data_IF_686224086520
#
_entry.id   IF_686224086520
#
_cell.length_a   1.000
_cell.length_b   1.000
_cell.length_c   1.000
_cell.angle_alpha   90.00
_cell.angle_beta   90.00
_cell.angle_gamma   90.00
#
_symmetry.space_group_name_H-M   'P 1'
#
loop_
_entity.id
_entity.type
_entity.pdbx_description
1 polymer ?
#
# COMPACT_ATOMS: atom_id res chain seq x y z
N UNK A 1 12.35 -0.14 3.90
CA UNK A 1 11.95 -0.19 4.76
C UNK A 1 10.32 -0.20 4.39
N UNK A 2 9.03 -1.74 4.31
CA UNK A 2 8.63 -1.48 4.14
C UNK A 2 7.55 -1.00 4.98
N UNK A 3 6.48 -0.33 4.51
CA UNK A 3 5.53 0.30 5.96
C UNK A 3 4.34 -0.61 5.99
N UNK A 4 4.00 -1.31 7.18
CA UNK A 4 3.06 -1.67 7.00
C UNK A 4 1.68 -0.90 7.24
N UNK A 5 0.78 -0.95 6.91
CA UNK A 5 -0.78 -0.18 7.16
C UNK A 5 -1.87 -1.28 8.08
N UNK A 6 -2.81 -0.46 8.97
CA UNK A 6 -3.67 -1.08 9.20
C UNK A 6 -4.83 -1.42 7.98
N UNK A 7 -5.45 -2.56 8.11
CA UNK A 7 -6.54 -2.65 7.26
C UNK A 7 -7.95 -1.92 7.35
N UNK A 8 -8.21 -1.77 8.84
CA UNK A 8 -9.23 -0.37 9.20
C UNK A 8 -9.50 1.09 8.40
N UNK A 9 -8.37 1.18 8.95
CA UNK A 9 -7.98 2.86 8.19
C UNK A 9 -6.77 3.61 7.72
N UNK A 10 -5.89 2.34 6.52
CA UNK A 10 -4.76 2.71 5.94
C UNK A 10 -5.27 3.47 4.88
N UNK A 11 -6.65 4.00 4.21
CA UNK A 11 -7.12 4.69 3.51
C UNK A 11 -6.71 6.10 3.50
N UNK A 12 -6.10 6.76 4.21
CA UNK A 12 -5.78 8.21 4.78
C UNK A 12 -4.51 8.28 5.08
N UNK A 13 -3.82 7.29 5.55
CA UNK A 13 -2.40 7.38 5.56
C UNK A 13 -1.32 7.75 4.35
N UNK A 14 -0.75 9.05 4.75
CA UNK A 14 0.12 9.63 3.32
C UNK A 14 1.42 8.32 3.32
N UNK A 15 2.10 8.54 1.86
CA UNK A 15 2.52 7.73 1.26
C UNK A 15 3.36 8.29 0.28
N UNK A 16 4.65 8.11 0.15
CA UNK A 16 5.26 8.71 -0.79
C UNK A 16 6.23 7.20 -1.23
N UNK A 17 6.16 7.44 -2.56
CA UNK A 17 7.28 6.93 -3.70
C UNK A 17 8.42 7.28 -3.44
N UNK A 18 9.35 6.67 -2.88
CA UNK A 18 10.88 7.00 -2.89
C UNK A 18 11.38 6.85 -4.35
N UNK A 19 10.88 5.77 -5.42
CA UNK A 19 11.39 5.90 -6.74
C UNK A 19 10.86 6.83 -7.86
N UNK A 20 10.05 7.22 -7.72
CA UNK A 20 9.64 8.59 -8.41
C UNK A 20 9.16 9.93 -8.15
N UNK A 21 8.66 9.80 -6.34
CA UNK A 21 8.76 11.00 -6.10
C UNK A 21 7.48 11.33 -5.86
N UNK A 22 6.43 10.75 -5.82
CA UNK A 22 4.59 10.40 -6.18
C UNK A 22 4.43 10.09 -4.62
N UNK A 23 3.66 11.65 -4.39
CA UNK A 23 2.90 11.52 -2.47
C UNK A 23 1.30 11.46 -2.98
N UNK A 24 0.53 10.95 -1.72
CA UNK A 24 -0.32 10.64 -2.03
C UNK A 24 -1.01 10.12 -0.86
N UNK A 25 -2.58 9.75 -0.79
CA UNK A 25 -3.15 8.79 0.29
C UNK A 25 -2.59 7.60 -0.23
N UNK A 26 -2.64 6.89 0.88
CA UNK A 26 -3.02 5.21 0.53
C UNK A 26 -4.08 5.06 -0.49
N UNK A 27 -5.36 5.78 -0.46
CA UNK A 27 -6.40 5.42 -0.83
C UNK A 27 -6.29 5.96 -3.06
N UNK A 28 -5.09 7.02 -2.91
CA UNK A 28 -4.64 7.15 -4.29
C UNK A 28 -3.74 6.16 -5.10
N UNK A 29 -3.62 5.46 -4.14
CA UNK A 29 -2.25 4.02 -4.52
C UNK A 29 -3.09 3.07 -4.99
N UNK A 30 -2.27 1.82 -5.83
CA UNK A 30 -3.15 0.71 -6.23
C UNK A 30 -3.27 -0.54 -5.41
N UNK A 31 -4.15 -0.66 -5.24
CA UNK A 31 -4.02 -1.62 -4.20
C UNK A 31 -4.05 -3.16 -5.30
N UNK A 32 -3.42 -3.78 -4.83
CA UNK A 32 -2.80 -5.29 -5.26
C UNK A 32 -3.42 -6.44 -4.09
N UNK A 33 -4.29 -7.22 -4.26
CA UNK A 33 -5.21 -7.60 -3.46
C UNK A 33 -4.91 -9.24 -3.92
N UNK A 34 -4.14 -10.38 -2.86
CA UNK A 34 -4.54 -12.13 -3.22
C UNK A 34 -5.36 -12.41 -2.70
N UNK A 35 -6.95 -12.51 -3.23
CA UNK A 35 -7.52 -13.25 -1.98
C UNK A 35 -7.36 -14.49 -2.06
N UNK A 36 -7.98 -15.08 -0.96
CA UNK A 36 -7.45 -16.36 -0.78
C UNK A 36 -6.21 -16.99 -0.74
N UNK A 37 -5.35 -16.19 -0.72
CA UNK A 37 -3.96 -16.72 -1.26
C UNK A 37 -3.02 -16.00 -0.22
N UNK A 38 -3.33 -14.96 0.18
CA UNK A 38 -2.58 -14.22 1.03
C UNK A 38 -3.04 -13.28 2.09
N UNK A 39 -2.88 -13.45 3.07
CA UNK A 39 -3.40 -11.99 3.79
C UNK A 39 -2.59 -10.80 4.25
N UNK A 40 -1.48 -10.61 3.35
CA UNK A 40 -0.89 -9.46 2.28
C UNK A 40 -1.76 -8.96 1.30
N UNK A 41 -2.11 -7.49 1.55
CA UNK A 41 -2.80 -6.30 0.20
C UNK A 41 -0.87 -5.81 0.21
N UNK A 42 -1.00 -5.68 -1.47
CA UNK A 42 0.03 -4.58 -1.39
C UNK A 42 -0.28 -3.44 -2.23
N UNK A 43 -0.10 -2.42 -1.83
CA UNK A 43 -0.61 -0.77 -2.43
C UNK A 43 0.77 -0.82 -3.00
N UNK A 44 0.45 -0.15 -4.52
CA UNK A 44 1.83 0.39 -5.74
C UNK A 44 1.71 1.35 -6.38
N UNK A 45 2.84 2.22 -6.51
CA UNK A 45 2.63 3.94 -6.53
C UNK A 45 2.30 3.74 -7.86
N UNK A 46 1.28 4.28 -8.67
CA UNK A 46 0.30 4.81 -9.52
C UNK A 46 1.12 4.87 -10.69
N UNK A 47 2.77 5.55 -10.53
CA UNK A 47 2.95 6.05 -11.50
C UNK A 47 4.05 5.77 -12.07
N UNK A 48 4.82 4.66 -11.08
CA UNK A 48 5.68 3.63 -11.70
C UNK A 48 5.60 2.29 -11.10
N UNK A 49 4.60 1.52 -10.87
CA UNK A 49 3.88 0.32 -10.18
C UNK A 49 5.27 -0.11 -9.06
N UNK A 50 6.06 0.68 -8.22
CA UNK A 50 6.61 0.49 -6.93
C UNK A 50 6.15 0.32 -5.86
N UNK A 51 6.27 -1.30 -5.11
CA UNK A 51 5.35 -1.07 -3.23
C UNK A 51 5.83 0.12 -3.02
N UNK A 52 5.11 0.49 -2.44
CA UNK A 52 4.73 1.58 -1.21
C UNK A 52 4.49 1.56 -0.33
N UNK A 53 3.70 0.68 0.24
CA UNK A 53 2.99 0.14 1.42
C UNK A 53 2.57 -1.41 1.21
N UNK A 54 2.56 -2.01 2.27
CA UNK A 54 1.59 -3.55 2.53
C UNK A 54 0.50 -3.33 3.74
N UNK A 55 -0.39 -3.65 3.35
CA UNK A 55 -1.90 -4.16 4.36
C UNK A 55 -1.37 -5.71 5.20
N UNK A 56 -1.61 -5.73 6.36
CA UNK A 56 -1.38 -6.99 7.26
C UNK A 56 -2.63 -7.27 7.69
N UNK A 57 -3.77 -8.10 7.84
CA UNK A 57 -4.77 -8.46 8.71
C UNK A 57 -4.30 -9.15 9.62
N UNK A 58 -4.18 -8.85 11.22
CA UNK A 58 -3.71 -9.26 12.42
C UNK A 58 -4.85 -10.90 12.34
N UNK A 59 -4.44 -11.23 12.99
CA UNK A 59 -4.85 -13.13 12.82
C UNK A 59 -5.80 -13.63 13.43
#
# INVERSE_FOLDING_TARGET
MDKILDPEDYIDEDLVCEKCGWAGKASDANLIDFYGVSKIKELHCPNCDTIVATIESPK
#
